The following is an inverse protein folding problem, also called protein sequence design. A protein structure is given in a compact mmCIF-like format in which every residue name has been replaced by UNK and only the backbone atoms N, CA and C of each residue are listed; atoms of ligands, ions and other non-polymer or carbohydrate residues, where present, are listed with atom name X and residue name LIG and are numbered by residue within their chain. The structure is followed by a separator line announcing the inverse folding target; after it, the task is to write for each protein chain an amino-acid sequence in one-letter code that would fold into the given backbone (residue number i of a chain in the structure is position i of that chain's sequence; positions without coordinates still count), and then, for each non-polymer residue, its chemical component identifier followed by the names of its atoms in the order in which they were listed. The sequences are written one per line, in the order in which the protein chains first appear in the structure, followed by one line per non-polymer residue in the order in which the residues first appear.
data_IF_134529545075
#
_entry.id   IF_134529545075
#
_cell.length_a   1.000
_cell.length_b   1.000
_cell.length_c   1.000
_cell.angle_alpha   90.00
_cell.angle_beta   90.00
_cell.angle_gamma   90.00
#
_symmetry.space_group_name_H-M   'P 1'
#
loop_
_entity.id
_entity.type
_entity.pdbx_description
1 polymer ?
#
# COMPACT_ATOMS: atom_id res chain seq x y z
N UNK A 1 5.79 0.87 -4.22
CA UNK A 1 7.09 0.62 -5.03
C UNK A 1 8.09 1.07 -5.41
N UNK A 2 9.39 0.84 -5.23
CA UNK A 2 10.87 0.62 -5.05
C UNK A 2 11.26 1.17 -6.44
N UNK A 3 10.46 0.31 -7.51
CA UNK A 3 10.99 0.02 -8.87
C UNK A 3 11.00 1.72 -9.46
N UNK A 4 12.37 1.61 -10.36
CA UNK A 4 13.15 2.99 -10.91
C UNK A 4 12.17 3.33 -11.99
N UNK A 5 12.09 4.48 -12.02
CA UNK A 5 11.21 5.31 -13.00
C UNK A 5 11.49 4.65 -14.66
N UNK A 6 10.53 5.21 -15.72
CA UNK A 6 10.86 4.70 -16.83
C UNK A 6 11.86 6.00 -17.51
N UNK A 7 12.98 5.80 -17.97
CA UNK A 7 13.40 6.42 -18.44
C UNK A 7 14.94 6.95 -17.77
N UNK A 8 15.58 5.97 -16.36
CA UNK A 8 16.04 6.27 -15.55
C UNK A 8 17.19 5.00 -16.27
N UNK A 9 18.20 5.72 -15.87
CA UNK A 9 19.85 4.95 -16.92
C UNK A 9 19.65 3.47 -15.49
N UNK A 10 19.97 2.63 -16.14
CA UNK A 10 20.62 0.95 -16.28
C UNK A 10 21.72 1.15 -16.37
N UNK A 11 22.53 1.14 -15.45
CA UNK A 11 24.53 1.29 -15.72
C UNK A 11 24.66 -0.13 -15.99
N UNK A 12 24.70 -0.91 -16.00
CA UNK A 12 24.88 -2.75 -16.31
C UNK A 12 24.89 -2.93 -17.13
N UNK A 13 23.83 -2.45 -18.42
CA UNK A 13 23.37 -2.63 -19.59
C UNK A 13 23.39 -1.63 -20.38
N UNK A 14 24.02 -0.45 -19.98
CA UNK A 14 23.82 1.04 -20.89
C UNK A 14 22.35 1.49 -21.67
N UNK A 15 21.42 0.89 -20.75
CA UNK A 15 20.04 0.73 -21.52
C UNK A 15 18.78 2.21 -20.43
N UNK A 16 17.54 2.27 -20.77
CA UNK A 16 16.85 2.93 -20.01
C UNK A 16 15.71 1.73 -19.19
N UNK A 17 15.33 2.07 -18.17
CA UNK A 17 14.32 1.10 -17.62
C UNK A 17 13.20 1.77 -17.90
N UNK A 18 12.11 0.33 -18.31
CA UNK A 18 11.35 1.15 -18.99
C UNK A 18 9.66 1.29 -17.59
N UNK A 19 10.31 1.37 -16.63
CA UNK A 19 9.57 1.81 -15.30
C UNK A 19 8.89 0.94 -14.56
N UNK A 20 7.77 0.93 -13.79
CA UNK A 20 6.77 0.42 -13.01
C UNK A 20 5.66 -0.15 -13.70
N UNK A 21 5.35 0.55 -14.68
CA UNK A 21 3.68 0.00 -15.43
C UNK A 21 3.93 -1.60 -15.94
N UNK A 22 5.32 -1.91 -16.46
CA UNK A 22 5.01 -2.94 -17.55
C UNK A 22 5.10 -4.42 -15.94
N UNK A 23 5.63 -4.10 -15.05
CA UNK A 23 5.84 -5.12 -14.05
C UNK A 23 4.49 -5.17 -13.59
N UNK A 24 3.84 -4.18 -13.25
CA UNK A 24 2.22 -3.95 -12.52
C UNK A 24 1.62 -4.91 -13.59
N UNK A 25 1.45 -4.95 -15.15
CA UNK A 25 0.48 -5.10 -16.23
C UNK A 25 1.36 -7.14 -15.93
N UNK A 26 2.23 -7.24 -15.52
CA UNK A 26 3.04 -8.67 -15.35
C UNK A 26 2.59 -9.65 -14.25
N UNK A 27 2.07 -8.68 -13.03
CA UNK A 27 1.02 -9.41 -11.72
C UNK A 27 -0.17 -9.06 -12.52
N UNK A 28 -0.71 -7.89 -13.00
CA UNK A 28 -2.11 -8.16 -13.48
C UNK A 28 -2.70 -9.41 -14.50
N UNK A 29 -1.64 -9.60 -14.84
CA UNK A 29 -1.49 -11.03 -15.87
C UNK A 29 -1.69 -12.27 -15.21
N UNK A 30 -0.62 -12.20 -14.51
CA UNK A 30 -0.50 -13.62 -13.23
C UNK A 30 -1.77 -13.44 -12.50
N UNK A 31 -2.48 -12.32 -12.02
CA UNK A 31 -3.80 -12.49 -11.27
C UNK A 31 -4.66 -13.43 -11.98
N UNK A 32 -4.57 -12.83 -13.23
CA UNK A 32 -5.76 -13.52 -14.19
C UNK A 32 -5.55 -15.23 -14.29
N UNK A 33 -4.37 -15.29 -14.71
CA UNK A 33 -3.97 -16.75 -14.99
C UNK A 33 -4.28 -17.71 -14.11
N UNK A 34 -3.94 -17.29 -12.89
CA UNK A 34 -3.98 -18.21 -11.63
C UNK A 34 -5.17 -18.07 -11.11
N UNK A 35 -6.35 -17.00 -11.31
CA UNK A 35 -7.72 -17.00 -11.09
C UNK A 35 -8.86 -18.40 -10.96
N UNK A 36 -9.04 -19.52 -10.41
CA UNK A 36 -10.07 -20.66 -10.13
C UNK A 36 -11.60 -20.11 -11.07
N UNK A 37 -12.01 -20.12 -12.65
CA UNK A 37 -12.95 -19.27 -12.61
C UNK A 37 -13.88 -20.42 -11.77
N UNK A 38 -15.40 -19.59 -11.46
CA UNK A 38 -16.18 -20.20 -10.66
C UNK A 38 -16.13 -20.14 -9.43
N UNK A 39 -15.15 -20.24 -9.31
CA UNK A 39 -14.35 -20.87 -7.70
C UNK A 39 -13.24 -19.70 -6.45
N UNK A 40 -12.38 -19.19 -6.88
CA UNK A 40 -11.90 -18.52 -6.76
C UNK A 40 -10.95 -17.04 -7.46
N UNK A 41 -11.35 -16.09 -7.60
CA UNK A 41 -10.24 -15.30 -8.13
C UNK A 41 -8.83 -14.76 -7.70
N UNK A 42 -7.92 -14.54 -8.15
CA UNK A 42 -6.79 -13.81 -7.49
C UNK A 42 -6.92 -12.75 -7.15
N UNK A 43 -6.39 -11.75 -6.52
CA UNK A 43 -6.60 -10.24 -6.73
C UNK A 43 -5.37 -10.14 -5.40
N UNK A 44 -4.97 -8.48 -5.99
CA UNK A 44 -3.64 -8.28 -5.23
C UNK A 44 -4.05 -6.27 -5.12
N UNK A 45 -3.39 -5.86 -4.48
CA UNK A 45 -3.68 -4.61 -4.19
C UNK A 45 -2.15 -3.86 -4.66
N UNK A 46 -2.06 -3.10 -5.22
CA UNK A 46 -0.56 -2.50 -5.74
C UNK A 46 -0.01 -0.95 -5.15
N UNK A 47 0.56 -0.66 -4.11
CA UNK A 47 0.88 0.44 -4.04
C UNK A 47 1.51 1.49 -4.12
N UNK A 48 1.31 2.38 -4.28
CA UNK A 48 2.50 3.47 -4.91
C UNK A 48 2.44 4.88 -3.85
N UNK A 49 3.81 5.18 -3.80
CA UNK A 49 3.77 6.93 -3.20
C UNK A 49 3.37 8.14 -4.32
N UNK A 50 2.84 8.72 -3.72
CA UNK A 50 2.52 9.58 -4.87
C UNK A 50 3.67 10.39 -5.57
N UNK A 51 4.98 10.45 -4.49
CA UNK A 51 6.12 11.37 -5.21
C UNK A 51 6.80 10.78 -6.46
N UNK A 52 6.55 9.40 -6.13
CA UNK A 52 7.04 8.82 -7.87
C UNK A 52 6.63 9.49 -9.33
N UNK A 53 7.97 8.97 -9.48
CA UNK A 53 7.82 9.90 -11.53
C UNK A 53 7.01 9.23 -12.67
N UNK A 54 6.79 8.28 -12.09
CA UNK A 54 5.41 7.28 -13.14
C UNK A 54 4.14 7.75 -12.27
N UNK A 55 3.98 8.09 -11.25
CA UNK A 55 2.33 8.24 -10.74
C UNK A 55 1.57 8.46 -11.22
N UNK A 56 1.59 9.76 -12.39
CA UNK A 56 0.46 9.48 -13.46
C UNK A 56 0.15 8.33 -14.34
N UNK A 57 0.99 7.69 -14.85
CA UNK A 57 0.60 6.44 -15.28
C UNK A 57 0.19 5.52 -14.68
N UNK A 58 0.48 5.39 -13.09
CA UNK A 58 0.05 4.71 -11.82
C UNK A 58 -1.39 4.77 -11.90
N UNK A 59 -1.61 6.13 -11.67
CA UNK A 59 -3.44 6.61 -11.71
C UNK A 59 -3.98 6.47 -13.23
N UNK A 60 -3.86 6.27 -14.10
CA UNK A 60 -4.60 5.87 -14.97
C UNK A 60 -4.67 4.29 -15.59
N UNK A 61 -4.19 3.46 -14.64
CA UNK A 61 -3.98 2.35 -14.98
C UNK A 61 -5.38 1.39 -14.61
N UNK A 62 -6.49 2.06 -13.72
CA UNK A 62 -7.66 1.53 -13.65
C UNK A 62 -8.74 2.24 -14.68
N UNK A 63 -8.09 3.12 -15.40
CA UNK A 63 -9.03 3.77 -16.99
C UNK A 63 -9.76 2.97 -17.67
N UNK A 64 -10.89 3.05 -18.05
CA UNK A 64 -11.83 1.79 -18.96
C UNK A 64 -11.35 2.34 -20.40
N UNK A 65 -10.48 3.23 -20.96
CA UNK A 65 -10.18 3.48 -22.27
C UNK A 65 -8.63 3.73 -22.05
N UNK A 66 -7.95 3.91 -23.58
CA UNK A 66 -6.77 4.13 -23.32
C UNK A 66 -5.85 2.42 -23.58
N UNK A 67 -4.50 2.54 -24.13
CA UNK A 67 -3.63 1.35 -24.38
C UNK A 67 -3.70 0.41 -23.09
N UNK A 68 -4.35 -0.80 -23.87
CA UNK A 68 -4.98 -2.13 -22.39
C UNK A 68 -2.83 -3.12 -22.26
N UNK A 69 -2.11 -2.48 -22.83
CA UNK A 69 -1.19 -3.02 -22.33
C UNK A 69 -0.77 -1.90 -20.66
N UNK A 70 -1.10 -0.71 -20.95
CA UNK A 70 -0.82 0.09 -20.07
C UNK A 70 -2.02 0.17 -19.15
N UNK A 71 -2.64 -1.15 -19.19
CA UNK A 71 -4.21 -0.92 -17.98
C UNK A 71 -3.88 -2.07 -16.81
N UNK A 72 -4.67 -2.18 -15.75
CA UNK A 72 -4.70 -3.38 -14.96
C UNK A 72 -6.25 -3.58 -15.13
N UNK A 73 -6.58 -4.71 -14.90
CA UNK A 73 -8.32 -5.36 -14.89
C UNK A 73 -8.58 -6.01 -13.46
N UNK A 74 -7.05 -6.49 -12.73
CA UNK A 74 -7.23 -7.94 -11.64
C UNK A 74 -6.99 -7.01 -10.74
N UNK A 75 -5.76 -6.01 -11.11
CA UNK A 75 -4.96 -6.19 -9.93
C UNK A 75 -5.73 -4.21 -9.68
N UNK A 76 -5.90 -4.29 -8.21
CA UNK A 76 -6.00 -3.17 -7.63
C UNK A 76 -5.27 -1.80 -7.41
N UNK A 77 -5.07 -0.95 -7.04
CA UNK A 77 -4.34 0.21 -7.05
C UNK A 77 -4.70 1.11 -5.83
N UNK A 78 -3.35 1.66 -5.01
CA UNK A 78 -3.95 2.53 -3.43
C UNK A 78 -2.43 3.24 -3.73
N UNK A 79 -3.09 4.34 -3.70
CA UNK A 79 -2.05 5.69 -3.12
C UNK A 79 -1.80 5.69 -1.60
N UNK A 80 -0.22 5.77 -1.65
CA UNK A 80 0.19 5.99 0.12
C UNK A 80 0.64 7.39 0.08
N UNK A 81 -0.01 7.99 0.98
CA UNK A 81 0.01 9.29 0.46
C UNK A 81 0.69 10.16 2.28
N UNK A 82 1.85 11.02 1.91
CA UNK A 82 2.88 11.64 2.94
C UNK A 82 1.56 13.15 3.46
N UNK A 83 1.89 13.52 4.55
CA UNK A 83 1.41 14.73 5.60
C UNK A 83 1.89 16.03 4.42
N UNK A 84 3.30 15.71 4.36
CA UNK A 84 3.78 16.92 3.66
C UNK A 84 3.28 16.72 1.70
N UNK A 85 2.85 16.23 1.28
CA UNK A 85 1.84 16.60 0.54
C UNK A 85 0.45 16.93 0.43
N UNK A 86 -0.18 16.77 1.55
CA UNK A 86 -1.57 17.62 2.01
C UNK A 86 -1.46 18.98 2.52
N UNK A 87 -0.25 18.95 3.11
CA UNK A 87 0.61 20.91 3.38
C UNK A 87 0.57 21.73 1.74
N UNK A 88 1.02 20.79 1.21
CA UNK A 88 1.46 21.53 -0.26
C UNK A 88 -0.43 21.39 -1.12
N UNK A 89 -0.69 20.67 -0.80
CA UNK A 89 -2.55 20.35 -1.38
C UNK A 89 -2.75 21.68 -0.60
N UNK A 90 -3.11 21.97 0.32
CA UNK A 90 -4.03 23.18 1.15
C UNK A 90 -3.05 24.71 0.84
N UNK A 91 -1.65 24.73 0.64
CA UNK A 91 -1.19 25.66 0.26
C UNK A 91 -0.75 26.17 -1.18
N UNK A 92 -1.26 25.38 -1.78
CA UNK A 92 -1.25 25.56 -2.86
C UNK A 92 0.14 25.26 -3.94
N UNK A 93 0.74 24.47 -3.66
CA UNK A 93 2.48 24.57 -3.46
C UNK A 93 2.38 23.47 -4.88
N UNK A 94 3.87 23.92 -5.37
CA UNK A 94 4.13 22.50 -6.56
C UNK A 94 4.68 21.14 -5.47
N UNK A 95 4.14 19.91 -6.21
CA UNK A 95 4.73 18.81 -5.92
C UNK A 95 5.93 18.08 -6.59
N UNK A 96 6.87 17.72 -6.38
CA UNK A 96 8.18 17.34 -7.24
C UNK A 96 7.82 15.53 -7.26
N UNK A 97 8.31 15.28 -8.24
CA UNK A 97 7.91 13.49 -8.59
C UNK A 97 9.37 13.43 -8.66
N UNK A 98 10.30 12.11 -8.09
CA UNK A 98 11.00 11.70 -8.31
C UNK A 98 11.48 10.13 -9.09
N UNK A 99 12.46 9.99 -8.75
CA UNK A 99 12.96 8.75 -9.34
C UNK A 99 13.31 7.79 -8.10
N UNK A 100 12.77 6.84 -7.98
CA UNK A 100 13.70 6.20 -6.21
C UNK A 100 15.11 5.27 -6.64
N UNK A 101 15.51 5.80 -7.94
CA UNK A 101 17.14 5.22 -7.57
C UNK A 101 17.75 6.59 -7.83
N UNK A 102 17.10 7.82 -7.66
CA UNK A 102 18.15 8.87 -7.50
C UNK A 102 17.53 9.86 -6.14
N UNK A 103 16.48 8.73 -5.10
CA UNK A 103 16.03 8.92 -4.08
C UNK A 103 15.47 8.02 -3.38
N UNK A 104 16.84 7.10 -3.52
CA UNK A 104 16.48 5.89 -2.43
C UNK A 104 15.72 5.62 -1.07
N UNK A 105 16.15 6.71 0.04
CA UNK A 105 15.95 6.73 1.24
C UNK A 105 14.06 7.16 1.50
N UNK A 106 13.25 7.82 0.63
CA UNK A 106 12.14 8.63 0.49
C UNK A 106 11.10 7.63 1.33
N UNK A 107 10.89 6.33 0.55
CA UNK A 107 10.21 5.03 0.53
C UNK A 107 10.21 4.98 2.36
N UNK A 108 11.59 4.89 2.67
CA UNK A 108 11.61 4.50 3.98
C UNK A 108 11.42 5.30 5.45
N UNK A 109 11.09 6.82 4.46
CA UNK A 109 10.89 8.34 5.47
C UNK A 109 9.54 8.10 5.94
N UNK A 110 8.96 8.97 7.00
CA UNK A 110 7.93 9.48 7.14
C UNK A 110 7.53 10.56 7.91
N UNK A 111 6.65 11.07 8.25
CA UNK A 111 6.40 12.45 8.82
C UNK A 111 7.19 13.56 8.83
N UNK A 112 8.01 13.88 9.87
CA UNK A 112 9.13 14.89 9.61
C UNK A 112 9.89 14.45 9.20
N UNK A 113 10.79 13.47 9.26
CA UNK A 113 12.14 12.98 8.11
C UNK A 113 11.46 13.24 7.21
N UNK A 114 10.72 12.87 6.64
CA UNK A 114 10.22 12.37 5.38
C UNK A 114 10.38 13.81 4.78
N UNK A 115 9.54 15.04 5.53
CA UNK A 115 9.25 16.05 4.66
C UNK A 115 10.46 17.43 4.68
N UNK A 116 11.52 16.73 5.54
CA UNK A 116 12.78 17.28 5.64
C UNK A 116 13.50 17.02 4.24
N UNK A 117 13.60 15.38 4.72
CA UNK A 117 14.65 15.09 3.39
C UNK A 117 13.97 15.10 2.00
N UNK A 118 12.85 15.34 1.93
CA UNK A 118 11.84 15.17 0.46
C UNK A 118 12.39 17.09 -0.23
N UNK A 119 12.49 17.90 1.36
CA UNK A 119 12.53 19.28 0.76
C UNK A 119 14.01 19.54 0.38
N UNK A 120 15.00 18.89 0.61
CA UNK A 120 16.52 18.62 0.21
C UNK A 120 16.31 17.72 -1.18
N UNK A 121 15.76 17.17 -1.39
CA UNK A 121 15.32 16.41 -2.73
C UNK A 121 15.33 17.64 -3.91
N UNK A 122 14.16 18.12 -3.00
CA UNK A 122 14.00 19.57 -3.93
C UNK A 122 14.94 20.96 -4.59
N UNK A 123 15.47 20.62 -3.28
CA UNK A 123 16.86 21.83 -3.55
C UNK A 123 18.21 21.09 -4.52
N UNK A 124 17.62 19.76 -4.35
CA UNK A 124 19.01 19.04 -5.40
C UNK A 124 18.41 19.09 -6.71
N UNK A 125 17.16 19.01 -7.10
CA UNK A 125 16.63 18.93 -8.56
C UNK A 125 16.45 20.49 -8.98
N UNK A 126 16.74 21.30 -7.97
CA UNK A 126 16.52 23.03 -8.47
C UNK A 126 18.37 23.07 -8.70
N UNK A 127 18.83 22.54 -8.04
CA UNK A 127 20.45 23.14 -8.26
C UNK A 127 21.23 22.00 -9.30
N UNK A 128 20.35 21.31 -9.53
CA UNK A 128 20.44 20.10 -11.27
C UNK A 128 21.59 18.60 -10.79
N UNK A 129 21.47 18.69 -9.29
CA UNK A 129 21.85 17.67 -9.40
C UNK A 129 21.42 15.84 -9.34
N UNK A 130 20.00 15.90 -9.29
CA UNK A 130 19.34 15.11 -9.49
C UNK A 130 19.13 15.37 -11.60
N UNK A 131 18.64 13.77 -12.08
CA UNK A 131 19.08 14.14 -13.65
C UNK A 131 17.31 14.02 -14.59
N UNK A 132 16.81 13.11 -13.15
CA UNK A 132 15.08 12.80 -13.57
C UNK A 132 14.20 13.35 -12.13
N UNK A 133 13.73 14.54 -12.43
CA UNK A 133 12.58 14.72 -11.83
C UNK A 133 11.20 15.32 -12.55
N UNK A 134 10.24 15.65 -12.29
CA UNK A 134 9.21 16.66 -12.78
C UNK A 134 8.60 17.26 -11.75
N UNK A 135 8.02 18.34 -11.96
CA UNK A 135 7.08 18.96 -11.15
C UNK A 135 5.65 19.55 -11.42
N UNK A 136 4.55 19.42 -10.41
CA UNK A 136 3.08 19.79 -10.95
C UNK A 136 2.93 20.29 -10.05
N UNK A 137 1.57 20.97 -10.02
CA UNK A 137 0.52 21.62 -8.78
C UNK A 137 0.35 20.70 -8.05
N UNK A 138 0.25 20.77 -6.75
CA UNK A 138 -0.18 19.65 -5.55
C UNK A 138 -1.84 19.51 -5.73
N UNK A 139 -2.43 20.51 -5.93
CA UNK A 139 -4.21 20.29 -5.86
C UNK A 139 -4.36 20.02 -7.30
N UNK A 140 -3.83 20.12 -8.48
CA UNK A 140 -3.89 19.13 -9.93
C UNK A 140 -3.87 18.12 -9.45
N UNK A 141 -2.66 17.57 -9.05
CA UNK A 141 -2.52 15.88 -8.72
C UNK A 141 -3.51 15.52 -8.28
N UNK A 142 -3.91 16.24 -6.91
CA UNK A 142 -4.93 15.67 -5.79
C UNK A 142 -5.95 15.62 -6.80
N UNK A 143 -6.58 16.16 -7.39
CA UNK A 143 -7.97 16.66 -8.13
C UNK A 143 -7.81 15.47 -9.16
N UNK A 144 -6.76 15.14 -9.40
CA UNK A 144 -6.26 13.87 -10.73
C UNK A 144 -6.96 12.63 -9.64
N UNK A 145 -6.29 12.24 -9.09
CA UNK A 145 -6.97 10.97 -8.06
C UNK A 145 -7.87 11.24 -7.97
N UNK A 146 -8.59 12.17 -7.69
CA UNK A 146 -10.40 12.02 -7.08
C UNK A 146 -10.55 11.94 -7.88
N UNK A 147 -10.64 12.51 -9.10
CA UNK A 147 -11.59 12.35 -10.94
C UNK A 147 -10.91 10.87 -10.87
N UNK A 148 -9.67 10.31 -10.46
CA UNK A 148 -9.68 8.95 -11.21
C UNK A 148 -10.51 7.38 -10.18
N UNK A 149 -10.53 8.15 -8.67
CA UNK A 149 -11.33 7.61 -7.93
C UNK A 149 -12.85 7.59 -8.06
N UNK A 150 -13.30 8.73 -8.43
CA UNK A 150 -14.77 8.63 -9.04
C UNK A 150 -15.64 8.23 -10.38
N UNK A 151 -14.36 8.14 -11.03
CA UNK A 151 -14.58 7.58 -12.36
C UNK A 151 -14.49 5.83 -12.10
N UNK A 152 -13.38 5.35 -11.60
CA UNK A 152 -13.01 3.84 -11.27
C UNK A 152 -12.91 2.94 -10.20
N UNK A 153 -13.21 3.77 -9.32
CA UNK A 153 -13.40 3.07 -7.71
C UNK A 153 -11.36 3.41 -7.56
N UNK A 154 -10.92 3.57 -8.02
CA UNK A 154 -9.06 3.73 -8.10
C UNK A 154 -8.52 4.94 -8.00
N UNK A 155 -7.12 5.08 -8.14
CA UNK A 155 -6.48 4.05 -7.09
C UNK A 155 -7.30 4.65 -5.06
N UNK A 156 -6.78 3.68 -4.20
CA UNK A 156 -7.55 3.63 -3.11
C UNK A 156 -6.45 5.10 -2.19
N UNK A 157 -7.10 5.89 -1.05
CA UNK A 157 -6.40 6.55 -0.55
C UNK A 157 -5.84 5.97 0.68
N UNK A 158 -4.73 5.98 1.05
CA UNK A 158 -4.02 5.78 2.25
C UNK A 158 -2.81 6.87 2.90
N UNK A 159 -2.48 6.58 4.18
CA UNK A 159 -2.31 7.74 4.50
C UNK A 159 -0.91 7.55 5.77
N UNK A 160 0.59 7.47 4.83
CA UNK A 160 1.64 7.06 4.94
C UNK A 160 2.11 7.24 6.42
N UNK A 161 1.90 8.39 6.74
CA UNK A 161 2.71 9.25 8.26
C UNK A 161 1.74 8.74 9.03
N UNK A 162 0.50 9.22 8.99
CA UNK A 162 -0.94 8.43 10.18
C UNK A 162 -0.02 6.98 10.31
N UNK A 163 -0.48 5.93 9.49
CA UNK A 163 -0.20 5.00 9.94
C UNK A 163 0.69 4.44 10.08
N UNK A 164 1.95 4.89 9.76
CA UNK A 164 3.47 4.27 10.35
C UNK A 164 3.59 5.66 11.81
N UNK A 165 2.69 6.24 11.91
CA UNK A 165 2.55 7.03 13.32
C UNK A 165 2.40 6.15 14.44
N UNK A 166 1.25 5.62 14.06
CA UNK A 166 0.34 4.74 15.11
C UNK A 166 0.66 3.51 15.00
N UNK A 167 1.16 2.71 14.24
CA UNK A 167 1.85 1.42 13.68
C UNK A 167 2.64 1.08 15.67
N UNK A 168 1.53 -0.18 16.08
CA UNK A 168 2.16 -0.18 17.74
C UNK A 168 3.66 -1.62 17.26
N UNK A 169 3.75 -1.35 15.70
CA UNK A 169 5.28 -2.08 15.78
C UNK A 169 5.97 -1.62 14.95
N UNK A 170 6.56 0.01 14.78
CA UNK A 170 6.64 0.81 14.22
C UNK A 170 8.39 0.87 14.23
N UNK A 171 9.09 0.22 15.95
CA UNK A 171 10.37 -0.12 16.58
C UNK A 171 10.98 -0.90 14.96
N UNK A 172 10.13 -2.02 13.99
CA UNK A 172 10.49 -3.30 13.33
C UNK A 172 10.71 -2.83 11.98
N UNK A 173 10.44 -1.59 11.84
CA UNK A 173 10.69 -1.41 10.04
C UNK A 173 9.05 0.07 10.21
N UNK A 174 9.24 0.25 8.71
CA UNK A 174 8.45 1.35 7.97
C UNK A 174 7.26 0.42 7.43
N UNK A 175 6.44 0.87 7.53
CA UNK A 175 5.53 0.01 6.46
C UNK A 175 4.95 0.79 5.31
N UNK A 176 5.08 0.27 4.32
CA UNK A 176 5.16 0.56 2.83
C UNK A 176 3.65 0.43 1.73
N UNK A 177 3.15 -0.38 2.46
CA UNK A 177 1.65 -0.84 1.73
C UNK A 177 0.65 -1.72 2.89
N UNK A 178 -0.53 -1.72 2.60
CA UNK A 178 -1.30 -2.42 3.26
C UNK A 178 -1.69 -3.78 2.56
N UNK A 179 -2.99 -4.25 2.91
CA UNK A 179 -3.53 -5.58 2.04
C UNK A 179 -4.62 -4.96 1.27
N UNK A 180 -5.44 -6.14 0.87
CA UNK A 180 -6.37 -5.64 -0.47
C UNK A 180 -7.83 -4.81 0.23
N UNK A 181 -7.84 -4.99 1.52
CA UNK A 181 -8.76 -4.34 2.67
C UNK A 181 -8.40 -3.26 2.99
N UNK A 182 -7.27 -2.57 3.00
CA UNK A 182 -6.50 -1.82 3.29
C UNK A 182 -6.58 -1.39 5.43
N UNK A 183 -6.85 -2.58 5.70
CA UNK A 183 -6.70 -2.43 7.46
C UNK A 183 -5.32 -3.00 7.96
N UNK A 184 -4.54 -4.06 7.01
CA UNK A 184 -3.15 -4.57 7.71
C UNK A 184 -1.75 -3.23 7.61
N UNK A 185 -1.75 -3.12 8.81
CA UNK A 185 -0.50 -2.06 8.69
C UNK A 185 0.60 -2.84 9.94
N UNK A 186 1.49 -3.60 8.98
CA UNK A 186 2.15 -4.12 9.42
C UNK A 186 4.12 -4.11 8.51
N UNK A 187 4.97 -3.84 8.80
CA UNK A 187 6.26 -3.58 8.44
C UNK A 187 6.78 -4.77 7.47
N UNK A 188 7.08 -4.75 5.98
CA UNK A 188 7.69 -5.53 5.30
C UNK A 188 8.90 -5.44 4.74
N UNK A 189 9.81 -6.55 4.75
CA UNK A 189 10.89 -6.27 3.95
C UNK A 189 10.81 -7.84 3.16
N UNK A 190 12.28 -7.97 2.59
CA UNK A 190 12.55 -9.20 2.19
C UNK A 190 13.03 -10.56 3.09
N UNK A 191 12.95 -10.46 4.42
CA UNK A 191 12.72 -11.35 5.09
C UNK A 191 11.53 -11.28 5.84
N UNK A 192 10.62 -10.86 5.84
CA UNK A 192 9.42 -10.78 6.46
C UNK A 192 8.44 -10.30 5.51
N UNK A 193 7.83 -11.46 5.04
CA UNK A 193 6.14 -10.62 4.49
C UNK A 193 5.18 -10.80 5.36
N UNK A 194 4.55 -10.05 5.60
CA UNK A 194 3.64 -9.91 6.39
C UNK A 194 2.30 -10.82 6.10
N UNK A 195 1.88 -11.61 7.16
CA UNK A 195 0.62 -12.13 7.35
C UNK A 195 -0.66 -12.08 8.49
N UNK A 196 -1.45 -11.76 8.26
CA UNK A 196 -2.64 -11.62 9.21
C UNK A 196 -3.77 -12.64 9.35
N UNK A 197 -4.01 -13.12 10.76
CA UNK A 197 -5.12 -14.13 10.55
C UNK A 197 -6.22 -13.44 11.42
N UNK A 198 -7.61 -13.75 10.32
CA UNK A 198 -8.87 -12.52 10.78
C UNK A 198 -9.97 -13.93 11.40
N UNK A 199 -10.87 -12.76 12.09
CA UNK A 199 -12.24 -13.82 12.57
C UNK A 199 -13.10 -12.37 12.86
N UNK A 200 -14.31 -12.61 12.38
CA UNK A 200 -15.45 -11.49 12.82
C UNK A 200 -16.21 -11.79 13.63
N UNK A 201 -16.74 -11.22 13.94
CA UNK A 201 -17.95 -11.32 15.93
C UNK A 201 -18.86 -11.08 15.28
N UNK A 202 -20.04 -12.34 15.05
CA UNK A 202 -21.59 -11.29 14.53
C UNK A 202 -22.41 -11.28 15.69
N UNK A 203 -22.20 -9.84 15.82
CA UNK A 203 -22.65 -8.85 17.51
C UNK A 203 -24.28 -9.22 17.66
N UNK A 204 -25.01 -9.65 16.35
CA UNK A 204 -26.21 -9.72 16.85
C UNK A 204 -26.83 -10.82 17.71
N UNK A 205 -25.54 -12.19 17.42
CA UNK A 205 -25.27 -13.18 18.01
C UNK A 205 -26.01 -13.20 20.08
N UNK A 206 -25.55 -11.89 20.08
CA UNK A 206 -25.45 -11.75 21.90
C UNK A 206 -26.55 -10.74 22.11
N UNK A 207 -27.12 -10.38 21.30
CA UNK A 207 -28.28 -9.58 21.61
C UNK A 207 -29.60 -10.60 22.11
N UNK A 208 -30.14 -10.61 23.13
CA UNK A 208 -31.52 -11.43 23.72
C UNK A 208 -32.58 -10.80 23.09
N UNK A 209 -33.89 -11.57 22.88
CA UNK A 209 -35.07 -11.41 22.23
C UNK A 209 -35.62 -9.95 23.34
N UNK A 210 -35.30 -9.89 24.39
CA UNK A 210 -35.52 -8.48 25.19
C UNK A 210 -34.65 -7.10 24.82
N UNK A 211 -33.90 -7.36 23.94
CA UNK A 211 -32.76 -6.52 23.44
C UNK A 211 -31.96 -5.45 24.56
N UNK A 212 -31.58 -6.72 25.43
CA UNK A 212 -30.21 -6.68 26.71
C UNK A 212 -29.09 -7.39 25.94
N UNK A 213 -28.04 -6.59 26.02
CA UNK A 213 -26.49 -7.45 25.56
C UNK A 213 -26.13 -8.55 26.36
N UNK A 214 -26.26 -9.68 25.98
CA UNK A 214 -25.10 -10.82 26.80
C UNK A 214 -24.00 -10.39 26.47
N UNK A 215 -23.34 -9.89 27.42
CA UNK A 215 -22.36 -9.23 27.83
C UNK A 215 -21.13 -10.32 28.22
N UNK A 216 -21.45 -11.24 29.06
CA UNK A 216 -20.39 -12.33 29.42
C UNK A 216 -20.21 -13.13 28.56
N UNK A 217 -21.28 -13.84 27.31
CA UNK A 217 -21.05 -14.23 26.49
C UNK A 217 -20.41 -13.77 25.16
N UNK A 218 -20.28 -12.64 25.11
CA UNK A 218 -19.78 -11.66 24.08
C UNK A 218 -18.21 -11.97 24.42
N UNK A 219 -17.95 -11.71 25.72
CA UNK A 219 -16.79 -11.62 26.45
C UNK A 219 -16.17 -12.75 26.44
N UNK A 220 -16.43 -13.90 26.66
CA UNK A 220 -16.36 -15.53 26.20
C UNK A 220 -15.63 -15.70 24.77
N UNK A 221 -16.67 -15.33 23.82
CA UNK A 221 -16.46 -16.07 22.51
C UNK A 221 -15.15 -14.61 21.92
N UNK A 222 -15.17 -13.42 22.67
CA UNK A 222 -13.79 -12.54 21.88
C UNK A 222 -12.71 -13.52 22.99
N UNK A 223 -12.69 -13.47 23.83
CA UNK A 223 -11.86 -14.22 24.41
C UNK A 223 -11.05 -15.95 24.28
N UNK A 224 -12.20 -16.57 23.48
CA UNK A 224 -12.03 -17.77 22.22
C UNK A 224 -11.59 -17.43 20.91
N UNK A 225 -11.84 -16.08 20.72
CA UNK A 225 -11.56 -15.79 19.38
C UNK A 225 -10.36 -15.73 18.92
N UNK A 226 -9.71 -14.66 20.17
CA UNK A 226 -8.12 -14.36 20.43
C UNK A 226 -7.32 -15.57 20.85
N UNK A 227 -7.39 -16.57 21.26
CA UNK A 227 -6.79 -18.10 21.56
C UNK A 227 -6.61 -18.70 20.24
N UNK A 228 -7.62 -18.87 19.77
CA UNK A 228 -8.00 -19.64 18.49
C UNK A 228 -7.11 -19.08 17.47
N UNK A 229 -7.04 -17.48 17.03
CA UNK A 229 -6.14 -16.92 16.16
C UNK A 229 -4.87 -17.07 16.86
N UNK A 230 -4.41 -17.23 18.01
CA UNK A 230 -3.17 -17.21 18.20
C UNK A 230 -2.35 -18.73 18.16
N UNK A 231 -3.51 -19.46 18.64
CA UNK A 231 -2.79 -20.79 17.76
C UNK A 231 -2.71 -20.94 16.46
N UNK A 232 -3.39 -20.22 15.69
CA UNK A 232 -3.57 -20.83 14.19
C UNK A 232 -2.21 -19.93 13.33
N UNK A 233 -1.48 -19.05 14.16
CA UNK A 233 -0.17 -18.46 14.35
C UNK A 233 1.05 -20.05 14.43
N UNK A 234 0.77 -20.59 15.20
CA UNK A 234 1.84 -21.90 14.98
C UNK A 234 1.19 -22.91 13.73
N UNK A 235 -0.14 -23.36 13.58
CA UNK A 235 -0.53 -24.61 12.94
C UNK A 235 -0.02 -23.94 11.40
N UNK A 236 -0.66 -22.78 10.84
CA UNK A 236 -0.46 -22.39 9.66
C UNK A 236 0.67 -22.38 8.78
N UNK A 237 0.35 -23.06 7.49
CA UNK A 237 1.67 -23.29 7.04
C UNK A 237 1.40 -22.26 5.60
N UNK A 238 2.42 -21.64 5.51
CA UNK A 238 2.49 -20.14 4.95
C UNK A 238 3.65 -20.93 3.71
N UNK A 239 2.87 -20.47 2.19
CA UNK A 239 4.04 -21.42 0.83
C UNK A 239 4.97 -20.96 0.94
N UNK A 240 5.64 -19.99 1.71
CA UNK A 240 7.14 -19.03 1.38
C UNK A 240 7.27 -18.45 2.84
N UNK A 241 8.52 -19.23 2.92
CA UNK A 241 9.52 -19.03 4.38
C UNK A 241 9.36 -17.23 5.09
N UNK A 242 9.12 -16.87 4.37
CA UNK A 242 9.55 -15.05 4.55
C UNK A 242 7.68 -14.84 5.38
N UNK A 243 7.00 -15.51 4.84
CA UNK A 243 5.64 -15.05 5.38
C UNK A 243 5.76 -16.26 6.78
N UNK A 244 6.14 -17.53 6.71
CA UNK A 244 6.24 -18.10 7.95
C UNK A 244 6.68 -17.60 9.54
N UNK A 245 7.98 -17.07 8.44
CA UNK A 245 8.69 -16.17 9.69
C UNK A 245 8.05 -15.23 10.35
N UNK A 246 7.62 -14.32 9.26
CA UNK A 246 6.62 -13.19 9.99
C UNK A 246 5.37 -13.46 10.75
N UNK A 247 4.80 -14.56 10.53
CA UNK A 247 3.80 -15.13 11.36
C UNK A 247 4.29 -15.51 12.88
N UNK A 248 4.88 -16.09 12.60
CA UNK A 248 5.74 -16.73 14.19
C UNK A 248 6.22 -15.17 14.28
N UNK A 249 7.08 -14.75 14.47
CA UNK A 249 7.88 -13.38 15.13
C UNK A 249 6.65 -12.23 15.39
N UNK A 250 5.76 -12.22 14.89
CA UNK A 250 4.24 -10.78 15.02
C UNK A 250 3.26 -11.47 15.43
N UNK A 251 2.55 -12.76 14.78
CA UNK A 251 1.51 -13.37 15.12
C UNK A 251 0.82 -12.45 15.34
N UNK A 252 0.24 -11.65 13.98
CA UNK A 252 -0.72 -10.46 13.98
C UNK A 252 -2.21 -11.35 13.91
N UNK A 253 -3.01 -10.62 14.32
CA UNK A 253 -4.38 -11.16 14.60
C UNK A 253 -5.23 -10.26 14.47
N UNK A 254 -6.25 -9.63 13.69
CA UNK A 254 -7.39 -9.47 13.10
C UNK A 254 -9.01 -10.13 14.06
N UNK A 255 -9.12 -9.18 14.72
CA UNK A 255 -10.42 -9.02 15.63
C UNK A 255 -11.33 -7.85 15.06
N UNK A 256 -12.38 -8.57 14.18
CA UNK A 256 -13.18 -7.62 13.60
C UNK A 256 -14.60 -8.04 14.81
N UNK A 257 -15.70 -7.23 14.23
CA UNK A 257 -17.05 -7.44 14.74
C UNK A 257 -17.70 -6.95 13.23
N UNK A 258 -19.34 -7.60 13.44
CA UNK A 258 -20.55 -7.57 12.44
C UNK A 258 -21.36 -7.53 13.19
#
# INVERSE_FOLDING_TARGET
TKLRAAGSPVKTTNTESTGPIPFMKMIDTALFAVSRKGKKAGAAAIYMENWHLNFDQFVDLRQNSGDPYLRTRFANTAVFISDEFMKRVEKDQDWYLFDPAETPDLTELYGEAFSARYKEYIKMAEAGKLRTFDKVPARQQFKRILTSLQATSHPWLTWKDTINVRALNNNTGTIHLSNLCTEITLPQDKNNIATCNLVSINLSAFLSEDKTWDWDRLKEAARAAVRQLDNLCDITQTPIPEAMHSNQQTRAIGLGIM
#
